data_IF_467340551061
#
_entry.id   IF_467340551061
#
_cell.length_a   1.000
_cell.length_b   1.000
_cell.length_c   1.000
_cell.angle_alpha   90.00
_cell.angle_beta   90.00
_cell.angle_gamma   90.00
#
_symmetry.space_group_name_H-M   'P 1'
#
loop_
_entity.id
_entity.type
_entity.pdbx_description
1 polymer ?
#
# COMPACT_ATOMS: atom_id res chain seq x y z
N UNK A 1 22.02 15.09 -6.98
CA UNK A 1 21.94 13.31 -6.60
C UNK A 1 20.31 13.30 -6.76
N UNK A 2 19.87 12.02 -7.62
CA UNK A 2 18.40 11.23 -7.37
C UNK A 2 18.71 10.59 -6.99
N UNK A 3 17.95 9.88 -5.71
CA UNK A 3 17.97 8.41 -5.00
C UNK A 3 16.39 7.99 -5.30
N UNK A 4 15.91 6.75 -5.52
CA UNK A 4 14.85 6.49 -6.17
C UNK A 4 15.08 5.09 -4.92
N UNK A 5 13.59 4.94 -4.57
CA UNK A 5 13.25 4.06 -3.62
C UNK A 5 14.11 3.47 -2.88
N UNK A 6 14.59 4.58 -1.73
CA UNK A 6 15.77 4.57 -0.81
C UNK A 6 15.27 3.67 0.56
N UNK A 7 14.33 3.22 0.73
CA UNK A 7 13.75 1.98 1.76
C UNK A 7 13.53 0.83 0.89
N UNK A 8 13.61 0.86 -0.19
CA UNK A 8 13.72 -0.83 -0.61
C UNK A 8 14.80 -1.63 0.28
N UNK A 9 16.35 -1.27 0.28
CA UNK A 9 17.08 -2.28 0.86
C UNK A 9 16.50 -2.66 2.14
N UNK A 10 15.81 -1.11 2.80
CA UNK A 10 15.65 -1.60 4.36
C UNK A 10 14.04 -2.61 4.45
N UNK A 11 13.39 -2.32 3.47
CA UNK A 11 12.19 -3.32 3.32
C UNK A 11 12.91 -5.02 3.47
N UNK A 12 13.73 -5.13 2.43
CA UNK A 12 14.79 -6.62 2.21
C UNK A 12 15.29 -7.16 3.85
N UNK A 13 15.82 -5.76 4.19
CA UNK A 13 16.51 -6.14 5.61
C UNK A 13 15.22 -6.67 6.60
N UNK A 14 14.25 -5.54 6.78
CA UNK A 14 13.54 -6.28 8.17
C UNK A 14 12.51 -7.89 7.58
N UNK A 15 12.68 -8.02 6.36
CA UNK A 15 11.86 -9.17 5.56
C UNK A 15 13.17 -10.24 6.57
N UNK A 16 14.24 -10.00 5.95
CA UNK A 16 15.09 -10.98 6.30
C UNK A 16 15.87 -11.07 7.27
N UNK A 17 15.99 -10.15 8.09
CA UNK A 17 16.44 -10.25 9.69
C UNK A 17 18.11 -10.12 9.68
N UNK A 18 18.67 -8.71 9.12
CA UNK A 18 19.49 -8.59 9.42
C UNK A 18 19.47 -6.55 9.03
N UNK A 19 18.53 -6.26 9.79
CA UNK A 19 17.97 -4.75 9.57
C UNK A 19 19.02 -3.97 10.26
N UNK A 20 19.61 -4.71 11.63
CA UNK A 20 20.40 -3.80 12.25
C UNK A 20 22.16 -3.39 11.48
N UNK A 21 22.32 -3.92 10.58
CA UNK A 21 23.70 -3.75 9.71
C UNK A 21 23.22 -2.82 8.58
N UNK A 22 22.51 -2.81 8.20
CA UNK A 22 21.96 -2.18 7.09
C UNK A 22 21.65 -0.97 7.63
N UNK A 23 20.91 -0.51 8.73
CA UNK A 23 20.81 0.77 9.21
C UNK A 23 21.90 1.24 9.57
N UNK A 24 23.13 1.09 9.66
CA UNK A 24 24.24 2.02 10.54
C UNK A 24 24.76 1.82 8.79
N UNK A 25 24.87 0.98 8.31
CA UNK A 25 25.46 1.12 6.77
C UNK A 25 24.75 2.52 5.89
N UNK A 26 23.51 2.23 6.04
CA UNK A 26 22.45 3.50 5.34
C UNK A 26 22.79 4.89 5.84
N UNK A 27 22.88 4.90 7.80
CA UNK A 27 23.05 6.00 8.23
C UNK A 27 24.32 6.97 7.69
N UNK A 28 25.56 5.84 7.76
CA UNK A 28 26.75 6.26 7.42
C UNK A 28 26.84 7.00 5.70
N UNK A 29 26.05 6.30 4.87
CA UNK A 29 26.18 6.39 3.71
C UNK A 29 25.54 7.88 3.50
N UNK A 30 24.21 8.14 3.71
CA UNK A 30 23.53 9.20 3.96
C UNK A 30 24.12 10.63 4.62
N UNK A 31 25.23 10.02 5.92
CA UNK A 31 25.32 11.16 6.79
C UNK A 31 26.15 11.73 5.76
N UNK A 32 26.81 11.12 4.98
CA UNK A 32 28.41 11.09 4.73
C UNK A 32 28.10 11.98 3.39
N UNK A 33 26.46 11.65 2.38
CA UNK A 33 26.64 12.00 0.65
C UNK A 33 25.37 13.35 1.57
N UNK A 34 24.31 13.45 2.40
CA UNK A 34 23.56 14.31 2.54
C UNK A 34 23.74 15.70 3.18
N UNK A 35 24.57 15.29 4.51
CA UNK A 35 24.72 16.26 5.76
C UNK A 35 25.94 17.57 6.04
N UNK A 36 27.12 17.08 5.42
CA UNK A 36 28.05 18.27 4.87
C UNK A 36 29.04 18.01 3.75
N UNK A 37 28.26 17.52 2.72
CA UNK A 37 29.07 17.10 1.07
C UNK A 37 28.92 18.48 0.53
N UNK A 38 29.81 19.39 0.79
CA UNK A 38 30.38 20.09 0.10
C UNK A 38 30.11 20.57 -2.24
N UNK A 39 29.98 19.42 -2.08
CA UNK A 39 29.73 18.93 -3.34
C UNK A 39 28.48 19.02 -4.28
N UNK A 40 27.81 18.63 -2.64
CA UNK A 40 26.09 18.75 -3.22
C UNK A 40 25.32 19.79 -3.47
N UNK A 41 24.93 20.03 -4.13
CA UNK A 41 24.40 21.39 -4.59
C UNK A 41 22.60 20.71 -4.58
N UNK A 42 21.67 19.82 -4.88
CA UNK A 42 20.72 18.99 -4.64
C UNK A 42 20.23 17.84 -4.67
N UNK A 43 19.53 17.48 -3.77
CA UNK A 43 18.89 15.80 -3.80
C UNK A 43 17.55 16.06 -3.30
N UNK A 44 17.05 14.30 -4.19
CA UNK A 44 15.94 14.05 -4.22
C UNK A 44 15.94 12.77 -3.91
N UNK A 45 15.30 12.45 -2.72
CA UNK A 45 15.21 10.75 -2.51
C UNK A 45 13.25 10.80 -2.69
N UNK A 46 12.93 9.31 -3.10
CA UNK A 46 12.03 9.16 -3.17
C UNK A 46 12.24 7.71 -2.19
N UNK A 47 10.51 7.18 -1.75
CA UNK A 47 10.37 6.13 -1.06
C UNK A 47 8.84 6.37 -0.69
N UNK A 48 8.42 5.03 -0.24
CA UNK A 48 7.19 4.74 0.41
C UNK A 48 6.70 4.41 1.80
N UNK A 49 8.03 4.49 2.49
CA UNK A 49 8.03 4.64 3.79
C UNK A 49 8.68 5.70 4.54
N UNK A 50 8.41 6.84 5.37
CA UNK A 50 9.84 8.07 6.24
C UNK A 50 10.00 6.92 7.19
N UNK A 51 11.52 6.69 6.99
CA UNK A 51 12.00 5.82 8.25
C UNK A 51 12.68 6.91 8.75
N UNK A 52 11.80 7.63 9.52
CA UNK A 52 12.51 8.77 10.56
C UNK A 52 12.78 8.89 11.87
N UNK A 53 12.00 7.93 12.60
CA UNK A 53 12.11 7.90 13.91
C UNK A 53 13.34 6.70 14.16
N UNK A 54 13.57 5.87 13.04
CA UNK A 54 15.69 5.54 13.23
C UNK A 54 16.03 6.17 13.36
N UNK A 55 17.55 6.38 13.78
CA UNK A 55 18.09 7.55 13.97
C UNK A 55 19.16 7.74 12.42
N UNK A 56 18.68 6.76 11.24
CA UNK A 56 18.84 6.75 9.97
C UNK A 56 18.84 9.21 9.34
N UNK A 57 17.63 9.37 9.58
CA UNK A 57 17.26 10.80 9.58
C UNK A 57 17.79 11.60 10.59
N UNK A 58 17.50 11.41 11.70
CA UNK A 58 17.79 11.84 12.99
C UNK A 58 19.12 13.13 12.81
N UNK A 59 19.52 12.89 12.15
CA UNK A 59 21.31 13.46 11.83
C UNK A 59 20.74 14.52 10.38
N UNK A 60 19.90 14.19 9.63
CA UNK A 60 19.63 15.04 8.35
C UNK A 60 18.91 16.34 9.11
N UNK A 61 19.02 17.53 9.16
CA UNK A 61 18.17 18.44 9.81
C UNK A 61 17.49 19.47 8.58
N UNK A 62 18.20 19.33 7.09
CA UNK A 62 18.22 19.97 6.19
C UNK A 62 17.24 19.31 5.24
N UNK A 63 16.45 18.06 5.82
CA UNK A 63 15.46 17.66 4.60
C UNK A 63 14.16 18.48 4.67
N UNK A 64 13.26 18.52 3.19
CA UNK A 64 11.96 19.36 3.39
C UNK A 64 11.24 17.57 2.70
N UNK A 65 10.20 17.30 3.71
CA UNK A 65 9.77 16.05 3.58
C UNK A 65 8.43 15.86 3.22
N UNK A 66 8.26 15.85 2.18
CA UNK A 66 6.74 15.59 1.19
C UNK A 66 5.84 14.59 1.24
N UNK A 67 5.22 13.93 1.36
CA UNK A 67 4.23 13.03 1.96
C UNK A 67 2.97 12.97 1.08
N UNK A 68 2.06 11.59 0.96
CA UNK A 68 1.24 11.71 -0.21
C UNK A 68 -0.17 12.84 0.86
N UNK A 69 0.39 12.90 2.10
CA UNK A 69 -0.96 13.93 2.65
C UNK A 69 -1.27 15.57 2.05
N UNK A 70 0.60 15.74 1.46
CA UNK A 70 1.13 17.42 1.39
C UNK A 70 0.70 17.86 0.34
N UNK A 71 0.01 18.65 0.21
CA UNK A 71 -0.25 20.06 -1.29
C UNK A 71 1.05 20.41 -2.26
N UNK A 72 1.92 19.80 -1.51
CA UNK A 72 3.51 20.41 -2.55
C UNK A 72 3.54 18.92 -3.33
N UNK A 73 3.63 19.43 -4.62
CA UNK A 73 3.52 18.31 -5.73
C UNK A 73 2.39 17.24 -6.20
N UNK A 74 1.61 17.92 -5.51
CA UNK A 74 0.41 17.01 -5.99
C UNK A 74 -0.50 16.59 -6.75
N UNK A 75 0.26 16.84 -7.91
CA UNK A 75 0.33 16.70 -9.35
C UNK A 75 0.88 16.10 -10.28
N UNK A 76 2.78 15.71 -9.16
CA UNK A 76 3.87 15.88 -9.80
C UNK A 76 4.12 14.28 -10.49
N UNK A 77 3.36 13.74 -9.56
CA UNK A 77 3.49 12.26 -8.89
C UNK A 77 2.36 10.96 -9.68
N UNK A 78 2.19 11.17 -10.90
CA UNK A 78 0.57 10.26 -11.75
C UNK A 78 0.12 11.29 -12.81
N UNK A 79 -1.16 11.02 -13.39
CA UNK A 79 -1.67 11.30 -14.40
C UNK A 79 -2.44 12.17 -13.67
N UNK A 80 -2.93 13.61 -14.09
CA UNK A 80 -4.29 13.71 -13.72
C UNK A 80 -5.96 13.48 -14.67
N UNK A 81 -6.53 13.35 -14.14
CA UNK A 81 -7.75 12.97 -14.87
C UNK A 81 -7.94 13.81 -16.07
N UNK A 82 -7.49 15.41 -16.28
CA UNK A 82 -7.16 15.84 -17.73
C UNK A 82 -6.82 15.54 -18.96
N UNK A 83 -5.34 14.56 -17.94
CA UNK A 83 -4.24 14.48 -19.13
C UNK A 83 -4.93 12.56 -19.39
N UNK A 84 -5.36 12.04 -18.46
CA UNK A 84 -6.11 10.71 -18.55
C UNK A 84 -6.92 11.17 -20.01
N UNK A 85 -8.46 11.51 -19.34
CA UNK A 85 -8.70 11.59 -20.55
C UNK A 85 -8.73 12.17 -21.61
N UNK A 86 -7.78 13.19 -22.02
CA UNK A 86 -6.97 13.33 -23.20
C UNK A 86 -6.78 12.33 -23.78
N UNK A 87 -5.76 12.12 -23.24
CA UNK A 87 -5.18 10.58 -23.69
C UNK A 87 -5.90 9.35 -24.31
N UNK A 88 -7.23 9.41 -23.56
CA UNK A 88 -8.15 8.12 -24.11
C UNK A 88 -8.75 8.96 -25.47
N UNK A 89 -9.01 10.20 -25.04
CA UNK A 89 -10.03 10.56 -26.69
C UNK A 89 -8.95 10.37 -28.05
N UNK A 90 -7.71 10.44 -27.69
CA UNK A 90 -6.49 10.18 -29.04
C UNK A 90 -6.41 9.52 -29.51
N UNK A 91 -6.26 8.58 -28.25
CA UNK A 91 -6.89 6.79 -28.71
C UNK A 91 -7.60 6.30 -29.35
N UNK A 92 -8.69 7.28 -29.14
CA UNK A 92 -10.36 6.68 -29.92
C UNK A 92 -10.83 5.93 -29.08
N UNK A 93 -10.87 6.46 -27.37
CA UNK A 93 -11.17 4.96 -26.42
C UNK A 93 -12.25 6.23 -25.53
N UNK A 94 -12.29 7.33 -25.99
CA UNK A 94 -13.69 8.52 -25.38
C UNK A 94 -15.16 8.13 -24.25
N UNK A 95 -14.90 6.56 -24.74
CA UNK A 95 -16.47 6.11 -24.11
C UNK A 95 -15.81 4.95 -23.03
N UNK A 96 -14.31 4.69 -22.68
CA UNK A 96 -13.96 4.07 -21.63
C UNK A 96 -13.79 4.76 -20.72
N UNK A 97 -13.82 6.45 -20.26
CA UNK A 97 -13.85 7.08 -19.38
C UNK A 97 -14.07 6.74 -17.95
N UNK A 98 -15.45 6.57 -18.03
CA UNK A 98 -15.77 5.75 -17.04
C UNK A 98 -15.89 4.33 -16.47
N UNK A 99 -15.30 3.37 -17.35
CA UNK A 99 -14.80 1.99 -16.89
C UNK A 99 -13.03 2.00 -16.31
N UNK A 100 -12.19 2.64 -16.97
CA UNK A 100 -11.06 3.75 -16.61
C UNK A 100 -10.99 4.58 -14.97
N UNK A 101 -11.87 5.11 -15.01
CA UNK A 101 -12.10 5.74 -13.96
C UNK A 101 -12.59 4.16 -12.74
N UNK A 102 -13.14 3.91 -12.83
CA UNK A 102 -13.64 3.00 -11.87
C UNK A 102 -12.26 2.08 -11.57
N UNK A 103 -11.47 1.38 -12.73
CA UNK A 103 -10.15 0.30 -12.88
C UNK A 103 -8.92 1.23 -12.42
N UNK A 104 -9.01 2.57 -12.66
CA UNK A 104 -7.17 3.28 -12.07
C UNK A 104 -7.48 4.41 -11.63
N UNK A 105 -8.25 5.47 -11.43
CA UNK A 105 -8.48 6.62 -10.41
C UNK A 105 -8.33 6.15 -8.97
N UNK A 106 -8.14 7.08 -8.32
CA UNK A 106 -8.42 7.15 -6.74
C UNK A 106 -7.60 7.19 -5.74
N UNK A 107 -5.95 7.84 -6.44
CA UNK A 107 -5.23 8.17 -6.19
C UNK A 107 -5.47 9.74 -4.99
N UNK A 108 -5.05 10.35 -4.06
CA UNK A 108 -5.53 11.20 -3.41
C UNK A 108 -3.89 12.12 -2.84
N UNK A 109 -3.40 13.07 -3.98
CA UNK A 109 -2.25 13.58 -2.58
C UNK A 109 -2.35 15.10 -2.63
N UNK A 110 -2.47 15.26 -0.83
CA UNK A 110 -2.93 16.83 -0.60
C UNK A 110 -4.35 16.72 -0.59
N UNK A 111 -4.46 17.77 -1.21
CA UNK A 111 -6.02 17.58 -1.52
C UNK A 111 -7.11 17.60 -3.05
N UNK A 112 -5.96 17.14 -3.85
CA UNK A 112 -6.00 16.91 -5.20
C UNK A 112 -6.31 15.28 -5.05
N UNK A 113 -7.79 15.12 -5.61
CA UNK A 113 -7.84 13.81 -5.95
C UNK A 113 -8.33 13.59 -7.58
N UNK A 114 -8.68 12.32 -8.23
CA UNK A 114 -8.54 11.77 -9.44
C UNK A 114 -7.39 11.81 -9.93
N UNK A 115 -6.27 11.35 -9.00
CA UNK A 115 -4.92 10.96 -10.05
C UNK A 115 -4.78 9.57 -10.09
N UNK A 116 -4.16 9.27 -11.31
CA UNK A 116 -4.24 8.06 -12.23
C UNK A 116 -2.66 7.45 -11.66
N UNK A 117 -2.44 6.43 -11.80
CA UNK A 117 -1.00 5.87 -11.58
C UNK A 117 -1.22 5.04 -13.07
N UNK A 118 0.14 6.13 -13.54
CA UNK A 118 0.88 5.99 -15.00
C UNK A 118 0.99 4.98 -15.73
N UNK A 119 1.60 3.62 -14.59
CA UNK A 119 2.16 2.77 -15.14
C UNK A 119 0.45 1.73 -15.65
N UNK A 120 -0.51 2.25 -14.77
CA UNK A 120 -1.89 1.49 -15.13
C UNK A 120 -1.97 1.79 -16.39
N UNK A 121 -2.30 3.31 -16.84
CA UNK A 121 -2.81 4.04 -17.69
C UNK A 121 -2.33 3.68 -19.22
N UNK A 122 -0.58 3.54 -18.93
CA UNK A 122 0.13 3.32 -20.48
C UNK A 122 0.00 2.07 -20.51
N UNK A 123 -0.14 1.17 -19.93
CA UNK A 123 -0.19 -0.02 -20.12
C UNK A 123 -1.92 -0.99 -20.69
N UNK A 124 -2.82 0.44 -19.95
CA UNK A 124 -4.25 0.28 -20.55
C UNK A 124 -4.25 0.71 -22.02
N UNK A 125 -3.67 1.77 -22.25
CA UNK A 125 -3.72 2.46 -23.54
C UNK A 125 -3.17 1.59 -24.63
N UNK A 126 -2.22 0.82 -24.44
CA UNK A 126 -1.56 0.26 -25.68
C UNK A 126 -2.07 -0.89 -25.52
N UNK A 127 -2.40 -1.40 -24.58
CA UNK A 127 -3.37 -3.09 -24.20
C UNK A 127 -4.37 -3.29 -24.93
N UNK A 128 -5.31 -1.75 -24.64
CA UNK A 128 -6.43 -1.16 -24.48
C UNK A 128 -7.73 -3.03 -23.82
N UNK A 129 -7.16 -3.76 -22.04
CA UNK A 129 -7.48 -4.46 -21.84
C UNK A 129 -7.45 -3.77 -19.75
N UNK A 130 -8.65 -4.08 -19.62
CA UNK A 130 -8.67 -3.91 -18.05
C UNK A 130 -8.15 -5.02 -16.92
N UNK A 131 -7.05 -4.61 -16.76
CA UNK A 131 -6.08 -5.47 -15.85
C UNK A 131 -5.31 -5.17 -14.70
N UNK A 132 -5.24 -5.85 -13.51
CA UNK A 132 -4.30 -5.72 -12.68
C UNK A 132 -2.34 -4.95 -13.56
N UNK A 133 -2.05 -3.89 -13.56
CA UNK A 133 -1.23 -3.90 -14.52
C UNK A 133 0.17 -3.03 -12.99
N UNK A 134 -0.05 -1.93 -12.22
CA UNK A 134 0.31 -1.11 -11.39
C UNK A 134 0.84 -2.63 -9.94
N UNK A 135 -0.67 -3.00 -9.28
CA UNK A 135 -0.67 -3.95 -8.38
C UNK A 135 0.37 -5.22 -8.27
N UNK A 136 -0.24 -5.77 -9.84
CA UNK A 136 1.03 -7.43 -9.79
C UNK A 136 2.39 -6.60 -10.23
N UNK A 137 2.52 -5.87 -10.09
CA UNK A 137 4.43 -4.98 -10.29
C UNK A 137 5.07 -5.22 -9.06
N UNK A 138 4.61 -4.95 -7.72
CA UNK A 138 5.13 -4.63 -6.59
C UNK A 138 4.87 -6.24 -5.87
N UNK A 139 6.07 -6.54 -5.28
CA UNK A 139 6.50 -7.37 -4.11
C UNK A 139 5.09 -6.93 -3.08
N UNK A 140 4.12 -7.79 -3.53
CA UNK A 140 2.83 -7.76 -2.50
C UNK A 140 3.36 -9.00 -0.97
N UNK A 141 4.22 -9.09 -1.03
CA UNK A 141 4.65 -10.33 0.14
C UNK A 141 4.69 -9.59 1.69
N UNK A 142 5.14 -8.79 1.91
CA UNK A 142 5.15 -7.71 3.45
C UNK A 142 3.74 -7.38 3.30
N UNK A 143 2.88 -6.56 2.41
CA UNK A 143 1.58 -6.37 3.11
C UNK A 143 0.91 -7.70 2.89
N UNK A 144 1.03 -8.53 2.34
CA UNK A 144 0.33 -9.87 2.06
C UNK A 144 0.77 -10.67 3.80
N UNK A 145 1.73 -10.35 4.49
CA UNK A 145 2.23 -11.26 5.24
C UNK A 145 1.59 -10.47 6.53
N UNK A 146 1.42 -9.65 6.48
CA UNK A 146 0.98 -8.14 7.66
C UNK A 146 -0.37 -8.86 7.67
N UNK A 147 -1.20 -8.90 6.69
CA UNK A 147 -2.71 -9.06 6.79
C UNK A 147 -2.63 -10.45 7.23
N UNK A 148 -2.28 -11.29 6.59
CA UNK A 148 -2.57 -12.94 6.87
C UNK A 148 -2.21 -12.83 8.28
N UNK A 149 -1.33 -12.41 9.44
CA UNK A 149 -0.90 -12.50 10.24
C UNK A 149 -1.97 -12.17 11.24
N UNK A 150 -2.11 -10.94 10.99
CA UNK A 150 -3.21 -9.52 11.97
C UNK A 150 -4.23 -10.36 12.36
N UNK A 151 -4.45 -10.06 13.44
CA UNK A 151 -5.39 -10.08 13.94
C UNK A 151 -6.80 -10.78 13.28
N UNK A 152 -7.97 -10.75 13.97
CA UNK A 152 -9.53 -10.24 13.73
C UNK A 152 -9.97 -9.49 13.64
N UNK A 153 -8.97 -8.26 13.82
CA UNK A 153 -9.57 -6.59 14.21
C UNK A 153 -9.19 -6.70 12.42
N UNK A 154 -7.90 -6.76 12.12
CA UNK A 154 -7.61 -6.48 11.16
C UNK A 154 -8.02 -7.22 9.67
N UNK A 155 -8.66 -8.33 10.08
CA UNK A 155 -9.21 -9.54 8.87
C UNK A 155 -10.68 -8.89 8.77
N UNK A 156 -11.28 -8.45 9.39
CA UNK A 156 -12.69 -7.62 9.80
C UNK A 156 -12.31 -6.05 8.84
N UNK A 157 -11.23 -5.53 9.26
CA UNK A 157 -11.66 -4.45 8.57
C UNK A 157 -10.95 -4.46 6.88
N UNK A 158 -9.82 -5.20 6.83
CA UNK A 158 -10.18 -5.84 5.52
C UNK A 158 -11.40 -6.34 4.52
N UNK A 159 -12.29 -7.18 5.02
CA UNK A 159 -13.50 -7.40 4.71
C UNK A 159 -14.21 -6.35 4.15
N UNK A 160 -14.21 -4.92 5.28
CA UNK A 160 -15.34 -4.19 5.14
C UNK A 160 -14.15 -3.31 3.50
N UNK A 161 -13.00 -3.43 3.61
CA UNK A 161 -12.84 -2.42 2.42
C UNK A 161 -12.78 -2.87 1.49
N UNK A 162 -12.85 -3.99 1.45
CA UNK A 162 -13.40 -5.44 -0.14
C UNK A 162 -14.16 -5.34 -0.48
N UNK A 163 -15.64 -5.18 0.60
CA UNK A 163 -17.12 -4.44 0.52
C UNK A 163 -17.27 -3.73 -0.24
N UNK A 164 -16.23 -2.59 -0.25
CA UNK A 164 -15.95 -0.92 -0.63
C UNK A 164 -16.88 -0.16 0.73
N UNK A 165 -16.95 -0.86 1.84
CA UNK A 165 -16.59 0.69 2.91
C UNK A 165 -15.76 1.29 3.16
N UNK A 166 -15.62 1.58 3.82
CA UNK A 166 -14.22 2.77 4.61
C UNK A 166 -13.79 2.07 6.03
N UNK A 167 -13.30 2.36 6.32
CA UNK A 167 -12.53 2.31 7.72
C UNK A 167 -12.17 3.48 8.41
N UNK A 168 -12.13 3.90 9.70
CA UNK A 168 -11.74 4.81 10.31
C UNK A 168 -10.86 4.79 11.89
N UNK A 169 -9.69 4.90 11.37
CA UNK A 169 -8.11 5.04 11.88
C UNK A 169 -7.72 6.12 12.18
N UNK A 170 -6.80 6.34 13.09
CA UNK A 170 -5.41 6.94 13.37
C UNK A 170 -3.92 7.05 11.62
N UNK A 171 -3.72 7.50 11.61
CA UNK A 171 -2.61 7.38 10.37
C UNK A 171 -1.18 8.12 11.17
N UNK A 172 -0.09 7.81 11.29
CA UNK A 172 1.20 8.06 11.80
C UNK A 172 1.97 8.15 10.61
N UNK A 173 1.79 8.92 9.91
CA UNK A 173 3.70 8.89 8.78
C UNK A 173 4.82 8.86 8.37
N UNK A 174 4.88 9.15 9.91
CA UNK A 174 6.50 8.73 10.35
C UNK A 174 6.42 7.33 10.63
N UNK A 175 6.12 5.58 9.90
CA UNK A 175 5.97 4.53 10.68
C UNK A 175 7.80 3.98 10.13
N UNK A 176 7.75 3.40 11.20
CA UNK A 176 8.68 2.73 11.66
C UNK A 176 9.20 1.16 11.11
N UNK A 177 9.63 0.61 10.28
CA UNK A 177 9.53 -1.10 10.53
C UNK A 177 9.19 -1.80 11.71
N UNK A 178 10.20 -1.13 12.82
CA UNK A 178 9.60 -2.13 13.96
C UNK A 178 8.20 -1.48 14.75
N UNK A 179 7.63 -0.53 14.20
CA UNK A 179 6.19 -0.60 14.69
C UNK A 179 5.09 -1.75 14.17
N UNK A 180 5.71 -2.29 13.05
CA UNK A 180 4.70 -2.74 12.46
C UNK A 180 4.73 -4.26 13.33
N UNK A 181 5.70 -4.81 13.73
CA UNK A 181 5.54 -5.88 14.69
C UNK A 181 4.96 -5.82 16.28
N UNK A 182 4.44 -4.39 16.31
CA UNK A 182 4.27 -3.99 17.80
C UNK A 182 2.98 -3.04 17.97
N UNK A 183 2.31 -2.48 16.77
CA UNK A 183 1.03 -2.16 16.45
C UNK A 183 0.66 -2.39 15.19
N UNK A 184 -0.32 -3.05 15.79
CA UNK A 184 -1.23 -3.75 14.56
C UNK A 184 -1.63 -2.56 13.67
N UNK A 185 -2.11 -1.32 13.73
CA UNK A 185 -2.69 0.00 13.35
C UNK A 185 -1.68 0.66 12.41
N UNK A 186 -0.32 0.03 12.22
CA UNK A 186 1.01 0.24 11.66
C UNK A 186 0.18 -0.17 10.34
N UNK A 187 -0.06 -0.89 10.05
CA UNK A 187 -0.35 -1.69 8.62
C UNK A 187 -1.27 -0.46 7.62
N UNK A 188 -2.06 0.19 8.61
CA UNK A 188 -2.80 1.25 7.74
C UNK A 188 -1.93 2.19 7.09
N UNK A 189 -1.44 2.68 7.79
CA UNK A 189 -0.67 3.68 7.48
C UNK A 189 0.42 3.42 6.58
N UNK A 190 0.96 1.99 6.39
CA UNK A 190 1.80 1.41 5.51
C UNK A 190 0.91 1.57 4.31
N UNK A 191 -0.12 1.23 4.37
CA UNK A 191 -0.93 0.70 3.04
C UNK A 191 -1.44 2.03 2.36
N UNK A 192 -2.07 3.30 3.12
CA UNK A 192 -1.78 4.26 2.78
C UNK A 192 -0.69 5.26 2.22
N UNK A 193 0.22 5.21 2.54
CA UNK A 193 1.68 5.05 2.05
C UNK A 193 2.22 4.44 0.50
N UNK A 194 1.93 3.24 0.39
CA UNK A 194 2.02 2.46 -0.87
C UNK A 194 0.87 2.72 -1.94
N UNK A 195 0.02 2.87 -1.22
CA UNK A 195 -0.87 3.75 -2.35
C UNK A 195 -2.30 2.92 -2.42
N UNK A 196 -2.85 1.44 -1.85
CA UNK A 196 -3.28 0.75 -1.66
C UNK A 196 -4.55 1.55 -0.75
N UNK A 197 -4.28 2.32 0.09
CA UNK A 197 -5.83 2.91 0.22
C UNK A 197 -5.51 4.67 -0.06
N UNK A 198 -6.75 5.30 0.15
CA UNK A 198 -7.18 6.36 -0.16
C UNK A 198 -7.96 7.59 0.74
N UNK A 199 -7.11 8.30 0.77
CA UNK A 199 -8.03 9.28 2.14
C UNK A 199 -9.62 9.75 1.48
N UNK A 200 -10.69 9.29 2.40
CA UNK A 200 -12.14 9.68 1.93
C UNK A 200 -12.28 11.01 2.34
N UNK A 201 -12.02 10.89 3.98
CA UNK A 201 -12.22 12.42 4.56
C UNK A 201 -11.01 11.95 5.69
N UNK A 202 -10.78 13.49 6.36
CA UNK A 202 -9.99 13.38 7.88
C UNK A 202 -10.73 14.24 8.77
N UNK A 203 -11.04 13.94 10.00
CA UNK A 203 -11.41 14.47 11.28
C UNK A 203 -10.81 14.59 12.48
N UNK A 204 -10.68 15.92 12.83
CA UNK A 204 -9.56 16.28 14.04
C UNK A 204 -10.47 16.66 15.09
N UNK A 205 -9.96 15.70 16.20
CA UNK A 205 -11.06 16.11 17.26
C UNK A 205 -9.76 17.27 17.86
N UNK A 206 -10.57 18.77 17.93
CA UNK A 206 -9.90 19.50 18.66
C UNK A 206 -9.36 19.75 20.02
N UNK A 207 -9.88 19.16 20.84
CA UNK A 207 -9.70 18.98 22.20
C UNK A 207 -8.49 18.25 22.35
N UNK A 208 -8.42 16.68 21.77
CA UNK A 208 -7.09 16.03 21.96
C UNK A 208 -5.97 15.91 20.58
N UNK A 209 -6.39 16.52 19.65
CA UNK A 209 -5.45 16.90 18.40
C UNK A 209 -5.65 15.58 17.70
N UNK A 210 -5.95 14.38 18.25
CA UNK A 210 -6.08 13.17 17.56
C UNK A 210 -6.90 13.62 16.18
N UNK A 211 -5.98 12.86 15.05
CA UNK A 211 -6.49 12.92 13.78
C UNK A 211 -7.51 11.66 13.42
N UNK A 212 -8.28 11.44 12.92
CA UNK A 212 -8.99 10.41 12.23
C UNK A 212 -9.25 10.40 11.12
N UNK A 213 -8.65 9.58 10.04
CA UNK A 213 -8.81 9.38 8.79
C UNK A 213 -9.70 8.00 8.46
N UNK A 214 -10.94 8.58 7.45
CA UNK A 214 -11.74 7.09 6.66
C UNK A 214 -11.10 6.90 5.71
N UNK A 215 -10.56 5.99 5.43
CA UNK A 215 -9.63 5.16 4.34
C UNK A 215 -10.84 4.14 3.82
N UNK A 216 -10.77 3.93 2.10
CA UNK A 216 -11.32 3.06 1.30
C UNK A 216 -9.87 2.95 0.27
N UNK A 217 -10.36 1.35 -0.44
CA UNK A 217 -9.69 1.07 -1.34
C UNK A 217 -9.29 2.14 -2.69
N UNK A 218 -8.07 2.64 -2.87
CA UNK A 218 -7.88 3.31 -3.87
C UNK A 218 -8.67 2.72 -5.27
N UNK A 219 -8.88 1.68 -5.64
CA UNK A 219 -9.75 1.66 -6.79
C UNK A 219 -10.11 0.11 -7.03
N UNK A 220 -10.09 -0.47 -8.00
CA UNK A 220 -10.62 -1.64 -8.52
C UNK A 220 -9.60 -2.44 -8.69
N UNK A 221 -8.99 -1.70 -9.37
CA UNK A 221 -7.76 -2.77 -9.31
C UNK A 221 -6.43 -3.03 -8.37
N UNK A 222 -6.85 -2.31 -7.18
CA UNK A 222 -5.79 -2.27 -6.01
C UNK A 222 -7.42 -3.71 -5.17
N UNK A 223 -8.58 -3.35 -5.46
CA UNK A 223 -9.61 -4.24 -5.18
C UNK A 223 -9.31 -5.98 -5.72
N UNK A 224 -8.97 -5.88 -6.66
CA UNK A 224 -8.88 -6.85 -7.61
C UNK A 224 -7.63 -7.99 -6.77
N UNK A 225 -6.93 -7.06 -6.75
CA UNK A 225 -5.33 -7.52 -6.36
C UNK A 225 -5.58 -8.45 -4.96
N UNK A 226 -6.34 -7.98 -3.85
CA UNK A 226 -6.13 -8.18 -2.85
C UNK A 226 -6.80 -9.36 -2.60
N UNK A 227 -8.18 -9.34 -3.64
CA UNK A 227 -9.16 -10.58 -3.51
C UNK A 227 -8.07 -11.80 -4.19
N UNK A 228 -7.29 -11.60 -4.87
CA UNK A 228 -6.27 -13.12 -5.66
C UNK A 228 -5.66 -13.23 -4.25
N UNK A 229 -4.91 -12.38 -3.78
CA UNK A 229 -3.92 -12.35 -2.60
C UNK A 229 -4.35 -13.06 -1.34
N UNK A 230 -5.41 -12.99 -1.35
CA UNK A 230 -6.63 -13.59 -0.06
C UNK A 230 -6.92 -14.92 -0.58
N UNK A 231 -7.38 -15.02 -1.53
CA UNK A 231 -7.67 -16.23 -2.62
C UNK A 231 -6.59 -17.00 -2.65
N UNK A 232 -5.59 -16.97 -3.01
CA UNK A 232 -4.18 -17.64 -2.86
C UNK A 232 -4.14 -18.03 -1.65
N UNK A 233 -4.24 -17.65 -0.29
CA UNK A 233 -3.71 -18.03 0.75
C UNK A 233 -4.56 -19.60 1.32
N UNK A 234 -5.36 -19.56 0.85
CA UNK A 234 -6.89 -20.82 1.03
C UNK A 234 -6.21 -21.45 0.31
N UNK A 235 -5.38 -21.18 -1.00
CA UNK A 235 -4.91 -22.36 -2.38
C UNK A 235 -3.68 -23.22 -1.54
N UNK A 236 -2.90 -22.45 -0.90
CA UNK A 236 -1.43 -22.86 -0.53
C UNK A 236 -1.47 -23.87 0.97
N UNK A 237 -2.71 -23.41 1.20
CA UNK A 237 -2.99 -24.40 2.60
C UNK A 237 -2.97 -25.66 2.44
N UNK A 238 -2.92 -26.64 3.62
CA UNK A 238 -2.78 -28.25 3.42
C UNK A 238 -4.06 -28.42 3.07
N UNK A 239 -4.10 -29.63 1.96
CA UNK A 239 -5.17 -30.17 1.44
C UNK A 239 -6.30 -30.25 1.82
N UNK A 240 -6.49 -30.32 3.17
CA UNK A 240 -7.55 -30.59 4.28
C UNK A 240 -8.18 -29.28 4.76
N UNK A 241 -7.43 -28.56 4.89
CA UNK A 241 -7.95 -26.88 5.04
C UNK A 241 -8.75 -26.60 3.44
N UNK A 242 -8.50 -26.63 2.54
CA UNK A 242 -8.89 -26.55 1.12
C UNK A 242 -10.05 -27.26 0.76
N UNK A 243 -9.87 -28.68 1.00
CA UNK A 243 -11.80 -29.19 1.25
C UNK A 243 -12.45 -29.18 2.06
N UNK A 244 -11.66 -28.64 3.28
CA UNK A 244 -12.81 -27.62 4.55
C UNK A 244 -13.84 -26.52 3.93
N UNK A 245 -13.19 -25.55 3.07
CA UNK A 245 -13.57 -24.06 2.35
C UNK A 245 -14.16 -24.95 1.24
N UNK A 246 -13.75 -25.67 0.84
CA UNK A 246 -14.46 -26.15 -0.96
C UNK A 246 -16.17 -26.39 0.38
N UNK A 247 -15.82 -27.28 0.73
CA UNK A 247 -17.27 -27.93 1.57
C UNK A 247 -18.04 -26.62 2.17
N UNK A 248 -17.72 -26.15 2.75
CA UNK A 248 -18.34 -24.84 3.67
C UNK A 248 -18.79 -24.20 2.58
N UNK A 249 -18.32 -23.53 1.15
CA UNK A 249 -19.12 -22.95 0.05
C UNK A 249 -19.71 -23.51 -0.09
N UNK A 250 -19.82 -24.94 -0.91
CA UNK A 250 -20.72 -25.87 -1.11
C UNK A 250 -21.72 -26.33 -0.27
N UNK A 251 -21.67 -25.75 0.56
CA UNK A 251 -22.81 -25.98 2.07
C UNK A 251 -22.98 -27.84 2.37
N UNK A 252 -21.67 -28.28 1.80
CA UNK A 252 -21.80 -30.12 2.39
C UNK A 252 -21.96 -29.94 3.86
N UNK A 253 -22.40 -30.18 4.66
CA UNK A 253 -22.49 -30.08 5.84
C UNK A 253 -21.80 -31.87 6.13
N UNK A 254 -22.00 -32.47 5.51
CA UNK A 254 -21.25 -34.27 5.53
C UNK A 254 -19.96 -34.24 5.25
N UNK A 255 -19.20 -33.71 4.45
CA UNK A 255 -17.69 -33.30 4.28
C UNK A 255 -17.31 -32.28 5.28
N UNK A 256 -18.15 -31.19 5.77
CA UNK A 256 -17.59 -30.38 6.59
C UNK A 256 -17.05 -31.28 8.05
N UNK A 257 -18.53 -31.62 8.42
CA UNK A 257 -18.07 -32.39 9.65
C UNK A 257 -16.89 -33.64 9.55
N UNK A 258 -16.82 -34.34 8.63
CA UNK A 258 -16.02 -35.41 8.40
C UNK A 258 -14.30 -34.44 8.76
N UNK A 259 -14.38 -33.31 8.04
CA UNK A 259 -12.75 -32.98 7.56
C UNK A 259 -12.68 -32.04 9.23
N UNK A 260 -13.62 -31.70 9.74
CA UNK A 260 -13.83 -31.08 11.47
C UNK A 260 -12.61 -32.35 12.75
N UNK A 261 -13.79 -33.22 12.20
CA UNK A 261 -13.09 -34.58 13.09
C UNK A 261 -11.54 -34.68 12.83
N UNK A 262 -11.20 -35.17 11.74
CA UNK A 262 -9.92 -34.87 11.32
C UNK A 262 -8.80 -34.22 11.90
N UNK A 263 -9.15 -32.87 12.11
CA UNK A 263 -8.39 -32.11 13.11
C UNK A 263 -8.39 -31.83 14.55
N UNK A 264 -9.40 -32.36 15.15
CA UNK A 264 -9.41 -32.69 16.36
C UNK A 264 -9.09 -34.07 16.98
N UNK A 265 -8.37 -34.80 16.04
CA UNK A 265 -7.95 -36.36 16.72
C UNK A 265 -6.33 -36.16 16.04
N UNK A 266 -5.25 -34.36 16.09
CA UNK A 266 -4.16 -34.17 16.04
C UNK A 266 -3.72 -33.54 17.20
#
# INVERSE_FOLDING_TARGET
>A
ILFDEYDTPMQEAYVNGFWNELVDFIRSLFNSTFKTNPYLERAVMTGITRISKESIFSDLNNLNVITTTNDEYNTSFGFTENEVFAALDEAGLSEKKDDVKLWYDGFTFGKHKDIYNPWSITNYLDKKEFKTYWADTSSNSLVGKLIQRGSPKIKKAMEKLLNGEYITVGIDEQIVFDQLDNDEDAIWSLLLASGYLKVDSMDICVSTGEQKYELSLTNLEVRVMFQKLIKGWFMTGDDSSNEFISALIDGDLEAMNYLSLIHISE
#
